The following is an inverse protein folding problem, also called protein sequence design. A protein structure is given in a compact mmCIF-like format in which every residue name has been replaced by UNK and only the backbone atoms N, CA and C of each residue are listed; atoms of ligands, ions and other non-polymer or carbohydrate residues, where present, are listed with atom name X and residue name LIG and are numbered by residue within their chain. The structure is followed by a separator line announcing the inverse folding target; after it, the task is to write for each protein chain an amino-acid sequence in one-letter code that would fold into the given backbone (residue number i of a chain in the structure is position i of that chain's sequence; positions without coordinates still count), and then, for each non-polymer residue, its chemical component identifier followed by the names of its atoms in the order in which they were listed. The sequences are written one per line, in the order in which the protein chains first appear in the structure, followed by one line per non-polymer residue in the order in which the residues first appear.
data_IF_421779569250
#
_entry.id   IF_421779569250
#
_cell.length_a   1.000
_cell.length_b   1.000
_cell.length_c   1.000
_cell.angle_alpha   90.00
_cell.angle_beta   90.00
_cell.angle_gamma   90.00
#
_symmetry.space_group_name_H-M   'P 1'
#
loop_
_entity.id
_entity.type
_entity.pdbx_description
1 polymer ?
#
# COMPACT_ATOMS: atom_id res chain seq x y z
N UNK A 1 -7.16 -5.20 -18.44
CA UNK A 1 -6.75 -6.15 -17.25
C UNK A 1 -6.71 -5.77 -16.57
N UNK A 2 -6.91 -6.32 -15.24
CA UNK A 2 -7.01 -6.02 -13.97
C UNK A 2 -5.28 -6.50 -13.54
N UNK A 3 -4.36 -5.50 -13.19
CA UNK A 3 -3.03 -6.50 -12.53
C UNK A 3 -2.99 -6.60 -11.04
N UNK A 4 -2.70 -8.03 -11.00
CA UNK A 4 -2.89 -8.58 -9.88
C UNK A 4 -1.63 -7.74 -8.88
N UNK A 5 -1.44 -7.56 -7.49
CA UNK A 5 -0.62 -7.05 -6.79
C UNK A 5 -0.02 -8.25 -5.73
N UNK A 6 0.98 -7.98 -5.42
CA UNK A 6 1.39 -8.56 -4.57
C UNK A 6 1.68 -8.38 -2.87
N UNK A 7 1.03 -8.91 -1.98
CA UNK A 7 0.95 -8.58 -0.28
C UNK A 7 1.96 -9.76 0.08
N UNK A 8 3.65 -9.14 0.42
CA UNK A 8 4.11 -10.50 0.94
C UNK A 8 4.40 -9.89 2.78
N UNK A 9 4.00 -11.09 2.86
CA UNK A 9 3.78 -11.26 4.90
C UNK A 9 5.14 -11.86 5.58
N UNK A 10 5.21 -11.92 6.78
CA UNK A 10 5.88 -12.73 7.46
C UNK A 10 5.11 -12.71 8.64
N UNK A 11 5.83 -13.37 9.64
CA UNK A 11 5.21 -14.00 11.09
C UNK A 11 4.39 -12.46 11.55
N UNK A 12 5.27 -11.22 11.59
CA UNK A 12 4.88 -9.81 12.30
C UNK A 12 4.40 -8.85 11.29
N UNK A 13 4.46 -8.75 9.72
CA UNK A 13 3.61 -7.92 9.49
C UNK A 13 3.42 -8.32 8.25
N UNK A 14 3.09 -7.32 7.33
CA UNK A 14 2.49 -7.58 5.43
C UNK A 14 3.14 -6.83 4.61
N UNK A 15 3.08 -6.40 3.96
CA UNK A 15 3.39 -5.18 2.82
C UNK A 15 2.96 -5.51 1.41
N UNK A 16 2.14 -4.38 1.07
CA UNK A 16 1.41 -4.28 -0.31
C UNK A 16 2.65 -4.01 -1.11
N UNK A 17 2.85 -4.93 -2.49
CA UNK A 17 3.96 -4.34 -3.22
C UNK A 17 3.28 -3.26 -3.74
N UNK A 18 3.62 -2.12 -4.68
CA UNK A 18 2.58 -0.83 -5.68
C UNK A 18 4.05 -0.45 -6.11
N UNK A 19 4.19 -0.23 -7.71
CA UNK A 19 5.11 0.25 -8.39
C UNK A 19 4.68 1.77 -8.13
N UNK A 20 5.72 2.39 -8.20
CA UNK A 20 5.86 4.56 -7.54
C UNK A 20 5.52 4.69 -9.11
N UNK A 21 4.74 4.26 -10.27
CA UNK A 21 4.21 4.59 -11.36
C UNK A 21 3.10 4.98 -11.20
N UNK A 22 2.46 3.67 -10.54
CA UNK A 22 0.69 3.23 -10.20
C UNK A 22 0.25 4.27 -9.07
N UNK A 23 1.43 4.46 -7.94
CA UNK A 23 0.87 5.67 -7.23
C UNK A 23 1.07 6.66 -8.06
N UNK A 24 1.70 7.34 -8.88
CA UNK A 24 1.66 8.62 -9.44
C UNK A 24 0.51 8.56 -10.33
N UNK A 25 -0.02 7.44 -10.82
CA UNK A 25 -1.25 7.56 -11.93
C UNK A 25 -2.41 7.63 -11.21
N UNK A 26 -2.49 7.10 -9.61
CA UNK A 26 -3.70 7.28 -9.12
C UNK A 26 -4.06 8.63 -8.48
N UNK A 27 -2.71 10.04 -7.87
CA UNK A 27 -2.23 11.09 -7.63
C UNK A 27 -1.97 10.76 -6.15
N UNK A 28 -1.08 9.69 -6.01
CA UNK A 28 -0.38 9.30 -4.58
C UNK A 28 0.79 9.95 -5.12
N UNK A 29 1.77 10.26 -3.92
CA UNK A 29 3.21 9.79 -3.89
C UNK A 29 3.42 9.29 -2.19
N UNK A 30 4.74 8.38 -3.30
CA UNK A 30 5.17 7.74 -1.94
C UNK A 30 5.66 8.48 -0.88
N UNK A 31 5.78 9.89 -0.64
CA UNK A 31 6.79 10.86 0.13
C UNK A 31 6.36 11.25 0.76
N UNK A 32 5.03 11.59 0.44
CA UNK A 32 4.15 12.28 1.44
C UNK A 32 2.60 11.13 1.89
N UNK A 33 2.22 10.27 1.46
CA UNK A 33 1.04 9.56 1.52
C UNK A 33 1.17 8.61 2.75
N UNK A 34 2.16 8.28 2.90
CA UNK A 34 2.60 6.74 3.87
C UNK A 34 3.19 6.87 4.94
N UNK A 35 2.53 6.07 5.58
CA UNK A 35 3.79 6.32 7.02
C UNK A 35 5.29 5.79 6.87
N UNK A 36 6.19 5.53 7.89
CA UNK A 36 7.21 5.63 7.98
C UNK A 36 7.22 3.78 7.84
N UNK A 37 6.46 2.97 7.93
CA UNK A 37 6.44 1.69 8.38
C UNK A 37 6.22 1.05 6.77
N UNK A 38 6.42 2.28 6.31
CA UNK A 38 6.13 1.23 4.68
C UNK A 38 7.75 1.10 4.41
N UNK A 39 8.32 1.03 3.23
CA UNK A 39 9.82 0.55 2.48
C UNK A 39 9.43 0.85 0.75
N UNK A 40 10.55 1.38 0.52
CA UNK A 40 10.74 1.22 -0.43
C UNK A 40 12.20 0.66 -1.35
N UNK A 41 12.10 0.29 -2.34
CA UNK A 41 13.06 -0.35 -3.19
C UNK A 41 13.61 0.50 -4.48
N UNK A 42 14.66 0.59 -3.91
CA UNK A 42 15.45 1.66 -4.96
C UNK A 42 16.19 0.48 -5.60
N UNK A 43 16.82 0.89 -6.91
CA UNK A 43 17.91 0.36 -7.91
C UNK A 43 18.50 1.64 -8.63
N UNK A 44 19.52 1.86 -9.62
CA UNK A 44 20.50 2.57 -9.81
C UNK A 44 19.56 3.91 -10.96
N UNK A 45 17.91 4.06 -11.02
CA UNK A 45 17.37 4.73 -11.55
C UNK A 45 16.64 5.91 -10.18
N UNK A 46 16.66 4.90 -9.32
CA UNK A 46 15.79 5.40 -7.88
C UNK A 46 14.86 4.26 -7.65
N UNK A 47 13.65 5.47 -6.68
CA UNK A 47 12.40 4.37 -6.00
C UNK A 47 11.86 4.23 -6.96
N UNK A 48 11.76 2.11 -7.38
CA UNK A 48 10.93 1.66 -7.95
C UNK A 48 9.83 1.09 -7.86
N UNK A 49 9.80 0.84 -6.52
CA UNK A 49 8.43 -0.03 -5.88
C UNK A 49 8.48 0.46 -4.74
N UNK A 50 7.04 0.78 -3.57
CA UNK A 50 7.26 0.45 -2.40
C UNK A 50 6.80 -0.65 -1.68
N UNK A 51 6.78 -0.57 -0.78
CA UNK A 51 6.07 -1.99 -0.05
C UNK A 51 4.74 -1.17 1.18
N UNK A 52 3.56 -1.21 0.96
CA UNK A 52 2.97 -0.44 2.07
C UNK A 52 2.51 -1.43 3.05
N UNK A 53 2.61 -1.15 4.46
CA UNK A 53 2.12 -1.66 5.35
C UNK A 53 0.85 -1.75 5.28
N UNK A 54 0.36 -3.48 5.56
CA UNK A 54 -0.88 -4.05 5.50
C UNK A 54 -2.11 -3.12 6.43
N UNK A 55 -1.62 -2.89 7.44
CA UNK A 55 -3.11 -2.21 8.72
C UNK A 55 -3.00 -0.95 8.16
N UNK A 56 -2.30 0.02 8.06
CA UNK A 56 -2.15 1.87 7.77
C UNK A 56 -1.86 2.04 6.47
N UNK A 57 -1.56 1.41 5.29
CA UNK A 57 -0.11 2.34 4.38
C UNK A 57 -1.40 1.76 3.15
N UNK A 58 -1.24 0.15 2.49
CA UNK A 58 -2.27 -0.74 2.09
C UNK A 58 -4.08 0.09 1.66
N UNK A 59 -4.14 -0.03 2.82
CA UNK A 59 -5.95 0.51 2.66
C UNK A 59 -6.15 2.14 1.40
N UNK A 60 -5.14 2.71 2.24
CA UNK A 60 -5.14 4.02 1.39
C UNK A 60 -5.22 4.28 0.01
N UNK A 61 -4.20 3.02 -0.83
CA UNK A 61 -3.81 2.73 -1.94
C UNK A 61 -4.82 2.28 -2.95
N UNK A 62 -5.85 1.29 -2.33
CA UNK A 62 -6.89 0.51 -2.29
C UNK A 62 -8.04 1.36 -2.30
N UNK A 63 -8.26 2.07 -1.21
CA UNK A 63 -9.30 3.26 -1.44
C UNK A 63 -9.67 4.00 -2.38
N UNK A 64 -8.05 4.60 -3.13
CA UNK A 64 -8.12 5.51 -4.10
C UNK A 64 -8.31 5.12 -5.18
N UNK A 65 -7.68 3.75 -4.88
CA UNK A 65 -8.65 2.95 -6.68
C UNK A 65 -9.97 2.91 -7.29
N UNK A 66 -10.45 2.41 -5.63
CA UNK A 66 -11.95 2.45 -5.55
C UNK A 66 -12.99 3.83 -5.56
N UNK A 67 -12.23 5.00 -5.17
CA UNK A 67 -12.76 6.16 -4.79
C UNK A 67 -13.09 6.88 -6.63
N UNK A 68 -11.48 6.21 -7.56
CA UNK A 68 -11.43 6.48 -8.64
C UNK A 68 -12.40 5.70 -9.96
N UNK A 69 -13.17 4.79 -9.12
CA UNK A 69 -14.08 4.04 -10.09
C UNK A 69 -13.85 3.11 -10.58
N UNK A 70 -11.94 2.73 -10.17
CA UNK A 70 -11.33 1.33 -10.46
C UNK A 70 -11.74 0.08 -9.48
N UNK A 71 -12.11 -0.97 -10.52
CA UNK A 71 -12.02 -2.58 -9.63
C UNK A 71 -10.85 -2.40 -8.64
N UNK A 72 -11.26 -3.10 -7.62
CA UNK A 72 -9.77 -3.51 -6.79
C UNK A 72 -9.14 -4.95 -7.16
N UNK A 73 -8.18 -4.57 -7.62
CA UNK A 73 -7.06 -5.48 -7.85
C UNK A 73 -7.26 -7.09 -7.33
N UNK A 74 -7.00 -7.77 -7.83
CA UNK A 74 -7.02 -9.47 -7.60
C UNK A 74 -5.67 -9.05 -6.42
N UNK A 75 -5.28 -9.52 -5.12
CA UNK A 75 -4.10 -9.57 -4.41
C UNK A 75 -3.58 -11.32 -4.12
N UNK A 76 -2.83 -11.19 -4.48
CA UNK A 76 -1.41 -12.43 -4.15
C UNK A 76 -0.96 -12.14 -2.96
N UNK A 77 -0.62 -13.90 -2.11
CA UNK A 77 0.14 -13.72 -0.85
C UNK A 77 0.94 -14.53 -1.19
N UNK A 78 2.27 -14.19 -0.63
CA UNK A 78 3.52 -14.38 -0.78
C UNK A 78 4.09 -14.16 1.02
N UNK A 79 4.25 -15.03 1.38
CA UNK A 79 4.40 -15.68 2.77
C UNK A 79 6.27 -16.24 3.04
N UNK A 80 6.39 -15.51 3.85
CA UNK A 80 7.83 -16.28 4.15
C UNK A 80 8.07 -16.00 5.53
N UNK A 81 9.31 -17.43 6.14
CA UNK A 81 8.91 -17.35 7.98
C UNK A 81 10.72 -16.35 7.72
N UNK A 82 10.07 -15.04 8.40
CA UNK A 82 11.09 -14.42 9.02
C UNK A 82 12.54 -13.86 7.63
N UNK A 83 12.32 -14.13 6.52
CA UNK A 83 13.65 -13.82 5.83
C UNK A 83 13.01 -13.05 4.49
N UNK A 84 11.58 -11.71 5.01
CA UNK A 84 11.23 -10.56 3.61
C UNK A 84 12.26 -9.88 3.90
N UNK A 85 13.03 -10.03 2.76
CA UNK A 85 13.79 -8.89 2.14
C UNK A 85 12.98 -7.20 2.07
N UNK A 86 12.34 -7.12 2.23
CA UNK A 86 11.60 -6.10 2.56
C UNK A 86 12.12 -5.52 3.67
N UNK A 87 12.12 -5.79 4.87
CA UNK A 87 12.79 -5.71 5.77
C UNK A 87 14.18 -5.20 5.87
N UNK A 88 14.76 -5.03 4.77
CA UNK A 88 15.99 -4.88 4.53
C UNK A 88 16.53 -3.60 3.68
N UNK A 89 14.76 -3.48 3.24
CA UNK A 89 15.03 -2.20 2.41
C UNK A 89 14.71 -0.82 3.04
N UNK A 90 15.16 0.20 2.40
CA UNK A 90 14.62 1.63 3.13
C UNK A 90 13.30 2.19 3.46
N UNK A 91 13.32 2.30 4.74
CA UNK A 91 11.72 2.56 5.36
C UNK A 91 11.43 4.42 4.14
N UNK A 92 10.36 4.34 4.25
CA UNK A 92 9.58 5.35 3.47
C UNK A 92 10.09 6.58 4.88
N UNK A 93 9.76 7.77 4.11
CA UNK A 93 10.27 9.40 4.81
C UNK A 93 8.52 9.34 5.44
N UNK A 94 8.34 9.36 6.58
CA UNK A 94 7.04 9.73 7.52
C UNK A 94 6.35 10.93 6.98
N UNK A 95 5.68 10.40 5.23
CA UNK A 95 5.20 11.69 4.97
C UNK A 95 4.40 12.35 5.83
N UNK A 96 4.11 14.04 5.79
CA UNK A 96 3.88 14.91 6.04
C UNK A 96 2.12 14.86 6.04
N UNK A 97 1.76 14.04 5.19
CA UNK A 97 0.47 14.32 4.51
C UNK A 97 -0.41 13.16 4.99
N UNK A 98 0.07 11.83 5.44
CA UNK A 98 -0.13 10.38 5.77
C UNK A 98 -1.56 10.84 7.08
N UNK A 99 -1.89 11.98 7.98
CA UNK A 99 -2.48 12.00 8.59
C UNK A 99 -4.01 12.60 8.16
N UNK A 100 -4.32 13.03 7.08
CA UNK A 100 -5.18 13.66 5.98
C UNK A 100 -5.36 12.41 5.56
N UNK A 101 -5.09 11.56 4.63
CA UNK A 101 -5.16 10.34 4.16
C UNK A 101 -6.06 9.26 4.59
N UNK A 102 -5.48 9.12 5.84
CA UNK A 102 -5.29 7.91 6.55
C UNK A 102 -7.17 7.90 7.32
N UNK A 103 -7.63 9.47 7.80
CA UNK A 103 -8.87 9.37 7.88
C UNK A 103 -9.71 9.30 7.03
N UNK A 104 -9.78 9.30 5.61
CA UNK A 104 -10.77 9.07 4.61
C UNK A 104 -10.99 7.39 4.40
N UNK A 105 -9.48 6.74 4.18
CA UNK A 105 -9.20 5.34 4.24
C UNK A 105 -9.94 4.42 4.86
N UNK A 106 -9.94 4.93 6.37
CA UNK A 106 -10.26 4.11 7.49
C UNK A 106 -11.50 4.27 7.32
N UNK A 107 -12.30 5.26 7.13
CA UNK A 107 -14.10 5.77 6.77
C UNK A 107 -14.67 5.21 5.82
N UNK A 108 -13.85 5.19 4.93
CA UNK A 108 -14.37 4.39 3.04
C UNK A 108 -14.30 2.90 4.18
N UNK A 109 -13.62 2.00 4.41
CA UNK A 109 -13.76 1.03 4.50
C UNK A 109 -14.61 0.79 5.45
N UNK A 110 -14.73 1.67 6.86
CA UNK A 110 -15.92 1.27 7.80
C UNK A 110 -16.98 1.28 6.97
N UNK A 111 -17.38 2.33 5.94
CA UNK A 111 -18.80 2.28 5.18
C UNK A 111 -19.08 1.21 4.30
N UNK A 112 -18.13 0.39 3.95
CA UNK A 112 -17.95 -0.50 2.24
C UNK A 112 -18.53 -1.31 3.22
N UNK A 113 -17.63 -1.84 4.53
CA UNK A 113 -17.75 -3.17 5.25
C UNK A 113 -18.78 -3.26 5.70
N UNK A 114 -19.35 -1.93 6.02
CA UNK A 114 -20.58 -2.60 7.28
C UNK A 114 -21.90 -2.92 6.10
N UNK A 115 -21.43 -2.37 5.10
CA UNK A 115 -22.80 -2.64 4.03
C UNK A 115 -22.56 -4.26 3.14
N UNK A 116 -21.57 -4.96 3.88
CA UNK A 116 -21.37 -6.17 3.10
C UNK A 116 -21.88 -7.35 3.72
N UNK A 117 -23.05 -6.99 4.99
CA UNK A 117 -23.32 -7.98 5.55
C UNK A 117 -24.58 -8.02 6.07
N UNK A 118 -25.52 -7.66 4.64
CA UNK A 118 -27.29 -7.99 4.71
C UNK A 118 -27.10 -9.11 3.46
#
# INVERSE_FOLDING_TARGET
MTKTLTLYSDPSHAWLKVPVSELSRVGLSWEKDFSGCSYARTDASGVTSVYLEEDCDAPIYLATLLSRGEQRPPIKDSYTNGRSRIRSYAHLPEGSDFKANNQWAGQFFKDRYANSAA
#
